data_IF_661003964477
#
_entry.id   IF_661003964477
#
_cell.length_a   1.000
_cell.length_b   1.000
_cell.length_c   1.000
_cell.angle_alpha   90.00
_cell.angle_beta   90.00
_cell.angle_gamma   90.00
#
_symmetry.space_group_name_H-M   'P 1'
#
loop_
_entity.id
_entity.type
_entity.pdbx_description
1 polymer ?
#
# COMPACT_ATOMS: atom_id res chain seq x y z
N UNK A 1 -0.42 -9.82 -21.88
CA UNK A 1 0.90 -8.80 -21.34
C UNK A 1 0.81 -8.75 -20.23
N UNK A 2 1.98 -8.96 -19.02
CA UNK A 2 1.51 -8.67 -17.67
C UNK A 2 2.53 -7.40 -17.27
N UNK A 3 0.82 -6.55 -16.53
CA UNK A 3 1.65 -5.28 -16.43
C UNK A 3 2.38 -5.24 -14.89
N UNK A 4 2.78 -4.09 -14.73
CA UNK A 4 3.63 -3.80 -13.40
C UNK A 4 2.08 -3.72 -12.28
N UNK A 5 1.13 -3.46 -12.58
CA UNK A 5 0.00 -3.20 -11.92
C UNK A 5 -0.02 -5.18 -10.98
N UNK A 6 -0.24 -6.31 -12.29
CA UNK A 6 -0.66 -7.39 -12.04
C UNK A 6 0.88 -8.52 -11.44
N UNK A 7 1.99 -7.73 -11.41
CA UNK A 7 3.31 -7.88 -10.68
C UNK A 7 3.19 -7.87 -9.35
N UNK A 8 2.78 -6.62 -9.27
CA UNK A 8 2.64 -5.91 -7.69
C UNK A 8 1.54 -6.87 -7.34
N UNK A 9 -0.09 -6.95 -7.62
CA UNK A 9 -1.40 -7.85 -7.21
C UNK A 9 -0.68 -8.99 -7.12
N UNK A 10 0.39 -9.83 -7.64
CA UNK A 10 1.04 -11.39 -7.46
C UNK A 10 1.22 -11.03 -6.11
N UNK A 11 2.23 -10.40 -6.18
CA UNK A 11 3.35 -10.00 -4.95
C UNK A 11 2.16 -10.04 -3.58
N UNK A 12 1.70 -9.13 -3.72
CA UNK A 12 0.52 -8.97 -2.87
C UNK A 12 -0.49 -9.91 -2.84
N UNK A 13 -0.81 -10.38 -3.36
CA UNK A 13 -1.77 -12.25 -2.79
C UNK A 13 -0.48 -13.18 -1.88
N UNK A 14 0.35 -13.16 -2.23
CA UNK A 14 0.97 -13.96 -1.46
C UNK A 14 1.37 -13.68 0.06
N UNK A 15 1.93 -12.24 -0.21
CA UNK A 15 1.93 -11.52 1.26
C UNK A 15 0.67 -11.30 2.18
N UNK A 16 0.02 -11.48 1.83
CA UNK A 16 -1.76 -11.04 2.44
C UNK A 16 -2.12 -12.30 2.71
N UNK A 17 -1.38 -13.36 2.58
CA UNK A 17 -1.92 -14.63 3.10
C UNK A 17 -1.02 -14.66 4.63
N UNK A 18 -0.26 -13.42 4.99
CA UNK A 18 0.30 -13.82 6.17
C UNK A 18 0.99 -15.27 6.85
N UNK A 19 1.24 -16.29 5.83
CA UNK A 19 2.43 -16.89 5.97
C UNK A 19 3.56 -16.91 6.28
N UNK A 20 4.30 -15.93 5.52
CA UNK A 20 5.47 -15.77 5.76
C UNK A 20 6.16 -14.52 5.31
N UNK A 21 6.89 -13.82 6.09
CA UNK A 21 7.42 -12.68 6.55
C UNK A 21 7.28 -11.91 4.69
N UNK A 22 6.71 -10.56 5.04
CA UNK A 22 6.85 -9.86 3.77
C UNK A 22 7.92 -10.16 2.92
N UNK A 23 9.69 -9.54 3.27
CA UNK A 23 10.47 -9.41 2.56
C UNK A 23 11.03 -10.75 2.23
N UNK A 24 10.80 -12.08 2.63
CA UNK A 24 10.59 -13.33 2.28
C UNK A 24 10.15 -13.80 0.92
N UNK A 25 8.66 -13.29 0.89
CA UNK A 25 7.90 -13.53 -0.13
C UNK A 25 8.36 -12.16 -1.51
N UNK A 26 9.14 -11.40 -0.67
CA UNK A 26 9.28 -10.22 -2.15
C UNK A 26 10.24 -10.91 -2.65
N UNK A 27 11.84 -11.34 -1.65
CA UNK A 27 12.63 -11.96 -2.52
C UNK A 27 12.49 -13.30 -3.35
N UNK A 28 11.90 -14.13 -3.00
CA UNK A 28 11.41 -15.25 -3.24
C UNK A 28 10.88 -15.04 -4.75
N UNK A 29 9.70 -13.87 -4.75
CA UNK A 29 9.05 -13.76 -6.00
C UNK A 29 10.14 -12.98 -7.07
N UNK A 30 10.89 -12.18 -6.56
CA UNK A 30 12.33 -11.53 -7.65
C UNK A 30 13.23 -12.70 -8.14
N UNK A 31 13.30 -13.63 -7.44
CA UNK A 31 14.74 -15.06 -7.98
C UNK A 31 13.67 -16.13 -9.08
N UNK A 32 12.26 -15.38 -8.71
CA UNK A 32 11.60 -16.53 -10.41
C UNK A 32 11.49 -15.40 -11.25
N UNK A 33 11.41 -14.14 -11.33
CA UNK A 33 11.35 -13.48 -11.89
C UNK A 33 12.91 -12.34 -12.47
N UNK A 34 13.58 -13.32 -12.97
CA UNK A 34 15.06 -12.80 -12.83
C UNK A 34 15.52 -11.50 -13.88
N UNK A 35 14.32 -11.59 -14.67
CA UNK A 35 14.15 -10.85 -16.44
C UNK A 35 14.00 -9.17 -15.94
N UNK A 36 13.49 -9.03 -14.63
CA UNK A 36 12.84 -7.86 -13.61
C UNK A 36 14.78 -7.06 -13.55
N UNK A 37 15.30 -6.03 -13.40
CA UNK A 37 16.13 -5.35 -13.76
C UNK A 37 15.96 -4.37 -12.08
N UNK A 38 17.07 -3.99 -11.85
CA UNK A 38 16.91 -3.42 -10.02
C UNK A 38 15.79 -2.15 -9.57
N UNK A 39 15.51 -1.37 -10.97
CA UNK A 39 14.81 -0.41 -10.94
C UNK A 39 13.45 -0.81 -11.17
N UNK A 40 12.87 -2.10 -11.65
CA UNK A 40 11.80 -2.67 -11.73
C UNK A 40 11.49 -3.25 -10.33
N UNK A 41 12.23 -3.79 -9.88
CA UNK A 41 12.62 -5.11 -8.46
C UNK A 41 12.29 -3.70 -7.32
N UNK A 42 12.59 -2.57 -7.52
CA UNK A 42 12.26 -1.47 -6.45
C UNK A 42 11.06 -0.69 -6.20
N UNK A 43 10.55 -0.65 -7.69
CA UNK A 43 9.22 0.20 -8.03
C UNK A 43 8.56 -1.47 -7.54
N UNK A 44 8.54 -2.60 -7.63
CA UNK A 44 7.19 -2.90 -7.07
C UNK A 44 7.79 -3.40 -5.64
N UNK A 45 8.55 -3.48 -4.49
CA UNK A 45 9.37 -3.46 -3.52
C UNK A 45 8.21 -1.99 -2.68
N UNK A 46 8.63 -1.22 -3.44
CA UNK A 46 7.94 0.31 -2.72
C UNK A 46 6.40 -0.21 -2.90
N UNK A 47 5.84 -0.30 -3.95
CA UNK A 47 4.49 -0.07 -3.81
C UNK A 47 3.80 -1.12 -3.22
N UNK A 48 4.35 -2.27 -2.51
CA UNK A 48 3.87 -3.41 -2.02
C UNK A 48 4.44 -2.92 -0.47
N UNK A 49 5.45 -2.66 0.02
CA UNK A 49 5.57 -2.00 1.19
C UNK A 49 4.80 -0.73 1.90
N UNK A 50 4.73 -0.22 0.45
CA UNK A 50 3.01 1.24 1.17
C UNK A 50 2.10 0.59 1.59
N UNK A 51 1.82 -0.23 0.46
CA UNK A 51 0.11 -0.75 0.49
C UNK A 51 0.24 -1.63 2.12
N UNK A 52 1.59 -2.21 2.67
CA UNK A 52 1.57 -2.87 3.94
C UNK A 52 1.13 -1.53 4.82
N UNK A 53 2.29 -0.64 4.76
CA UNK A 53 2.15 0.27 5.83
C UNK A 53 1.14 1.14 5.82
N UNK A 54 -0.11 1.08 4.57
CA UNK A 54 -1.12 1.94 4.55
C UNK A 54 -2.62 0.95 4.89
N UNK A 55 -2.31 -0.27 4.99
CA UNK A 55 -3.54 -1.27 4.75
C UNK A 55 -4.57 -1.64 5.11
N UNK A 56 -5.04 -0.84 6.35
CA UNK A 56 -6.13 -0.82 6.50
C UNK A 56 -6.81 0.61 5.78
N UNK A 57 -6.17 1.78 5.84
CA UNK A 57 -6.78 2.31 5.12
C UNK A 57 -7.14 2.42 3.28
N UNK A 58 -5.95 2.01 3.13
CA UNK A 58 -6.15 1.32 1.73
C UNK A 58 -7.71 0.11 1.62
N UNK A 59 -7.81 -0.57 2.32
CA UNK A 59 -8.83 -1.79 2.42
C UNK A 59 -10.45 -0.58 3.15
N UNK A 60 -10.27 -0.01 3.66
CA UNK A 60 -11.57 1.40 4.01
C UNK A 60 -11.59 1.65 2.57
N UNK A 61 -10.97 2.35 1.96
CA UNK A 61 -10.87 2.93 0.57
C UNK A 61 -11.48 2.11 0.03
N UNK A 62 -11.11 0.81 -0.33
CA UNK A 62 -11.42 0.25 -1.16
C UNK A 62 -12.31 -0.70 -0.99
N UNK A 63 -13.31 -0.39 -0.28
CA UNK A 63 -15.02 -1.19 -0.16
C UNK A 63 -15.80 -0.43 -1.42
N UNK A 64 -15.63 0.98 -1.70
CA UNK A 64 -16.04 1.23 -2.65
C UNK A 64 -15.79 1.14 -4.08
N UNK A 65 -15.38 0.33 -4.23
CA UNK A 65 -14.80 0.01 -5.58
C UNK A 65 -14.83 -1.54 -5.70
N UNK A 66 -14.74 -1.88 -7.24
CA UNK A 66 -15.50 -3.25 -7.91
C UNK A 66 -14.28 -4.11 -8.11
N UNK A 67 -14.60 -5.08 -8.54
CA UNK A 67 -13.45 -6.19 -9.09
C UNK A 67 -12.69 -6.67 -7.85
N UNK A 68 -11.34 -6.65 -8.27
CA UNK A 68 -10.22 -7.66 -7.38
C UNK A 68 -9.84 -6.43 -6.55
N UNK A 69 -10.36 -7.13 -5.39
CA UNK A 69 -9.70 -6.37 -4.05
C UNK A 69 -7.99 -5.80 -4.02
N UNK A 70 -7.49 -7.08 -4.49
CA UNK A 70 -6.09 -7.28 -4.07
C UNK A 70 -5.77 -5.91 -4.96
N UNK A 71 -6.31 -6.02 -6.30
CA UNK A 71 -6.16 -4.87 -7.33
C UNK A 71 -5.71 -3.65 -6.74
N UNK A 72 -6.72 -3.56 -6.24
CA UNK A 72 -7.50 -1.88 -5.70
C UNK A 72 -6.58 -1.72 -4.73
N UNK A 73 -5.50 -2.37 -3.90
CA UNK A 73 -4.81 -1.78 -2.73
C UNK A 73 -3.59 -1.82 -3.35
N UNK A 74 -3.20 -2.76 -4.90
CA UNK A 74 -2.03 -2.57 -5.41
C UNK A 74 -2.45 -0.91 -6.71
N UNK A 75 -3.15 -0.51 -6.90
CA UNK A 75 -3.70 0.42 -7.39
C UNK A 75 -3.38 1.64 -6.61
N UNK A 76 -3.61 1.58 -5.39
CA UNK A 76 -3.56 2.92 -4.23
C UNK A 76 -2.17 3.11 -3.76
N UNK A 77 -1.18 2.00 -3.84
CA UNK A 77 -0.13 2.23 -3.18
C UNK A 77 0.40 2.71 -4.73
N UNK A 78 0.34 2.20 -6.14
CA UNK A 78 0.83 2.56 -7.06
C UNK A 78 1.17 4.30 -7.39
N UNK A 79 -0.25 4.70 -7.55
CA UNK A 79 -0.70 5.82 -7.44
C UNK A 79 0.12 6.75 -6.53
N UNK A 80 0.53 6.63 -5.49
CA UNK A 80 1.25 7.57 -4.63
C UNK A 80 2.92 7.57 -4.45
N UNK A 81 3.62 6.19 -5.32
CA UNK A 81 5.16 6.26 -4.79
C UNK A 81 5.17 5.78 -7.05
N UNK A 82 4.86 5.55 -7.69
CA UNK A 82 5.00 5.54 -9.07
C UNK A 82 4.63 6.94 -9.83
N UNK A 83 4.48 7.00 -10.85
CA UNK A 83 4.20 8.53 -12.12
C UNK A 83 2.65 7.74 -12.01
N UNK A 84 1.78 8.96 -11.55
CA UNK A 84 0.19 8.73 -11.46
C UNK A 84 -0.24 8.92 -12.95
N UNK A 85 0.39 9.30 -13.79
CA UNK A 85 -0.21 9.31 -15.10
C UNK A 85 -0.24 8.32 -15.79
N UNK A 86 1.54 7.43 -15.72
CA UNK A 86 1.36 5.90 -15.89
C UNK A 86 0.85 4.93 -15.46
N UNK A 87 0.01 5.70 -13.71
CA UNK A 87 -0.45 3.96 -13.82
C UNK A 87 -2.18 4.38 -13.83
N UNK A 88 -2.66 5.34 -14.24
CA UNK A 88 -3.96 5.74 -15.17
C UNK A 88 -3.94 5.37 -16.12
N UNK A 89 -2.78 5.53 -16.79
CA UNK A 89 -3.15 4.73 -18.43
C UNK A 89 -3.16 3.27 -18.51
N UNK A 90 -3.38 2.64 -17.68
CA UNK A 90 -3.11 1.34 -17.71
C UNK A 90 -5.02 0.88 -16.95
N UNK A 91 -5.41 2.18 -16.30
CA UNK A 91 -7.13 1.96 -15.65
C UNK A 91 -7.67 1.68 -16.52
N UNK A 92 -8.78 1.39 -16.06
CA UNK A 92 -10.62 1.25 -16.88
C UNK A 92 -11.33 2.31 -16.19
N UNK A 93 -11.91 2.51 -17.51
CA UNK A 93 -12.83 3.69 -16.43
C UNK A 93 -13.66 3.88 -15.51
N UNK A 94 -13.89 2.32 -15.26
CA UNK A 94 -14.48 2.23 -13.50
C UNK A 94 -13.49 2.22 -12.10
N UNK A 95 -12.15 1.78 -12.41
CA UNK A 95 -11.23 1.86 -11.78
C UNK A 95 -10.80 3.75 -11.31
N UNK A 96 -10.83 4.52 -12.76
CA UNK A 96 -10.50 5.42 -13.25
C UNK A 96 -11.60 6.56 -12.50
N UNK A 97 -13.08 6.44 -12.24
CA UNK A 97 -14.01 6.47 -11.64
C UNK A 97 -13.71 6.80 -9.95
N UNK A 98 -13.48 5.03 -9.58
CA UNK A 98 -13.25 5.19 -8.20
C UNK A 98 -12.14 5.65 -7.71
N UNK A 99 -10.69 6.00 -8.45
CA UNK A 99 -10.08 6.86 -7.62
C UNK A 99 -10.20 8.05 -7.21
N UNK A 100 -10.67 8.75 -8.28
CA UNK A 100 -11.93 10.21 -8.06
C UNK A 100 -12.70 10.16 -7.20
N UNK A 101 -13.50 9.13 -6.96
CA UNK A 101 -14.20 9.25 -5.70
C UNK A 101 -13.65 9.25 -4.44
N UNK A 102 -12.88 8.04 -4.09
CA UNK A 102 -11.72 8.52 -2.89
C UNK A 102 -10.94 9.19 -2.96
N UNK A 103 -10.42 10.08 -3.60
CA UNK A 103 -9.67 11.41 -3.73
C UNK A 103 -11.16 12.48 -3.10
N UNK A 104 -11.98 12.25 -2.98
CA UNK A 104 -13.16 13.46 -2.03
C UNK A 104 -13.48 13.00 -1.13
N UNK A 105 -12.83 12.07 -0.39
CA UNK A 105 -12.87 11.53 1.26
C UNK A 105 -11.78 12.41 2.12
N UNK A 106 -12.83 13.10 2.92
CA UNK A 106 -11.42 13.95 3.28
C UNK A 106 -11.10 12.88 4.57
N UNK A 107 -9.79 12.98 4.79
CA UNK A 107 -8.96 12.21 5.65
C UNK A 107 -9.67 12.10 7.49
N UNK A 108 -10.17 13.36 7.27
CA UNK A 108 -11.35 13.67 8.90
C UNK A 108 -12.10 12.95 8.86
N UNK A 109 -12.81 12.15 8.22
CA UNK A 109 -14.26 11.77 8.09
C UNK A 109 -13.72 10.10 8.45
N UNK A 110 -12.63 9.74 8.26
CA UNK A 110 -12.09 8.37 8.58
C UNK A 110 -11.75 8.52 10.28
N UNK A 111 -11.84 7.19 11.32
CA UNK A 111 -11.58 7.51 12.41
C UNK A 111 -10.05 6.99 12.07
N UNK A 112 -9.27 7.94 13.29
CA UNK A 112 -7.68 7.95 13.52
C UNK A 112 -7.24 6.15 13.21
N UNK A 113 -7.54 5.69 13.38
CA UNK A 113 -7.09 4.09 13.55
C UNK A 113 -7.16 3.82 12.21
N UNK A 114 -7.80 4.06 11.39
CA UNK A 114 -8.35 3.64 9.84
C UNK A 114 -7.13 4.59 9.23
N UNK A 115 -7.34 5.84 9.54
CA UNK A 115 -6.43 6.81 8.92
C UNK A 115 -5.10 6.71 8.67
N UNK A 116 -4.98 6.54 9.77
CA UNK A 116 -3.56 5.96 9.81
C UNK A 116 -2.73 4.54 10.61
N UNK A 117 -3.95 3.86 9.64
CA UNK A 117 -3.42 2.06 9.96
C UNK A 117 -3.09 1.38 10.77
N UNK A 118 -3.43 1.96 11.94
CA UNK A 118 -3.12 1.81 13.50
C UNK A 118 -3.83 0.00 13.59
N UNK A 119 -3.27 -0.94 14.09
CA UNK A 119 -4.10 -1.90 15.12
C UNK A 119 -5.12 -1.12 15.96
N UNK A 120 -5.99 -2.00 16.27
CA UNK A 120 -6.84 -1.80 17.36
C UNK A 120 -6.56 -1.41 18.52
N UNK A 121 -5.83 -2.84 18.73
CA UNK A 121 -4.65 -3.16 20.08
C UNK A 121 -3.74 -2.12 20.61
N UNK A 122 -3.36 -1.68 19.35
CA UNK A 122 -1.73 -0.57 19.36
C UNK A 122 -2.97 0.80 19.68
N UNK A 123 -3.49 0.90 18.75
CA UNK A 123 -4.78 2.56 19.10
C UNK A 123 -5.00 2.51 20.62
N UNK A 124 -5.63 1.27 21.53
CA UNK A 124 -5.75 1.61 22.45
C UNK A 124 -5.23 1.60 23.80
N UNK A 125 -4.05 1.11 23.26
CA UNK A 125 -2.74 1.33 24.06
C UNK A 125 -2.32 3.22 24.06
N UNK A 126 -2.53 3.82 22.93
CA UNK A 126 -1.74 4.86 22.45
C UNK A 126 -2.89 5.97 22.62
N UNK A 127 -4.04 6.04 22.44
CA UNK A 127 -5.17 7.15 22.50
C UNK A 127 -5.04 8.12 23.13
N UNK A 128 -4.58 7.96 24.29
CA UNK A 128 -4.40 8.88 25.36
C UNK A 128 -3.19 9.87 25.62
N UNK A 129 -2.34 9.20 24.71
CA UNK A 129 -0.96 10.12 24.86
C UNK A 129 -1.47 11.48 23.97
N UNK A 130 -0.38 12.79 24.71
CA UNK A 130 -0.44 13.98 23.70
C UNK A 130 0.30 13.96 22.38
N UNK A 131 -0.31 14.74 21.44
CA UNK A 131 -0.19 14.93 19.91
C UNK A 131 0.02 13.45 19.38
N UNK A 132 -1.57 13.14 19.78
CA UNK A 132 -1.34 11.86 19.22
C UNK A 132 -1.03 11.75 17.64
N UNK A 133 -2.37 12.79 16.70
CA UNK A 133 -2.08 13.15 15.27
C UNK A 133 -0.96 13.07 14.64
N UNK A 134 -0.22 13.80 15.41
CA UNK A 134 1.72 13.40 15.27
C UNK A 134 2.73 12.50 15.18
N UNK A 135 2.04 12.08 16.00
CA UNK A 135 2.49 10.58 16.70
C UNK A 135 2.60 9.33 15.23
N UNK A 136 0.71 9.52 15.04
CA UNK A 136 0.16 8.76 13.97
C UNK A 136 1.11 8.83 12.70
N UNK A 137 1.12 9.98 12.56
CA UNK A 137 2.04 10.70 11.24
C UNK A 137 3.19 10.00 11.00
N UNK A 138 4.17 10.14 11.95
CA UNK A 138 5.92 10.09 12.15
C UNK A 138 5.72 8.61 12.16
N UNK A 139 4.68 7.79 12.76
CA UNK A 139 4.60 6.17 12.29
C UNK A 139 4.28 5.61 11.15
N UNK A 140 3.39 6.48 10.40
CA UNK A 140 3.52 5.87 8.78
C UNK A 140 4.16 6.38 7.64
N UNK A 141 5.15 7.49 8.32
CA UNK A 141 6.50 8.22 7.77
C UNK A 141 7.60 6.66 7.18
N UNK A 142 8.08 6.49 5.82
CA UNK A 142 9.36 6.06 5.67
C UNK A 142 10.50 6.19 6.47
N UNK A 143 11.03 5.04 7.39
CA UNK A 143 12.23 5.35 7.65
C UNK A 143 13.54 5.33 6.99
N UNK A 144 14.29 6.57 7.81
CA UNK A 144 15.89 6.80 7.18
C UNK A 144 16.65 5.34 7.30
N UNK A 145 17.48 5.26 6.00
CA UNK A 145 17.97 4.01 6.69
C UNK A 145 19.46 4.16 7.67
N UNK A 146 19.40 3.93 8.64
CA UNK A 146 20.55 4.25 9.64
C UNK A 146 21.30 2.81 9.58
N UNK A 147 22.48 2.90 9.22
CA UNK A 147 23.63 1.81 9.70
C UNK A 147 24.57 2.10 10.57
N UNK A 148 24.82 1.07 11.20
CA UNK A 148 25.74 0.83 12.36
C UNK A 148 26.90 0.69 12.09
N UNK A 149 27.55 1.68 12.49
CA UNK A 149 29.23 1.21 12.14
C UNK A 149 29.93 0.82 13.37
#
# INVERSE_FOLDING_TARGET
MTTRLDQIRQVLDEVLTWRFAADSVVSHWFRAHPKLGIRDRAEVAEVVYDVLRHLRRYRQLGESGVGNAVRRLAIQGAIVTMDPEKVRAVLDSGEIAWLDRIAQIEDLSMPLQVRGSLPDWLYERIKELPDLENLVAALNQGAPLDIRV
#
